data_IF_184351734665
#
_entry.id   IF_184351734665
#
_cell.length_a   1.000
_cell.length_b   1.000
_cell.length_c   1.000
_cell.angle_alpha   90.00
_cell.angle_beta   90.00
_cell.angle_gamma   90.00
#
_symmetry.space_group_name_H-M   'P 1'
#
loop_
_entity.id
_entity.type
_entity.pdbx_description
1 polymer ?
#
# COMPACT_ATOMS: atom_id res chain seq x y z
N UNK A 1 6.25 9.24 5.27
CA UNK A 1 5.74 9.94 6.61
C UNK A 1 4.43 9.76 6.80
N UNK A 2 4.12 9.30 8.25
CA UNK A 2 2.65 9.37 8.51
C UNK A 2 2.02 10.59 9.41
N UNK A 3 0.95 10.64 9.35
CA UNK A 3 -0.02 11.55 10.21
C UNK A 3 -1.14 11.59 9.87
N UNK A 4 -1.76 12.09 11.04
CA UNK A 4 -3.37 13.56 11.08
C UNK A 4 -3.52 13.75 10.05
N UNK A 5 -4.77 13.56 9.11
CA UNK A 5 -5.26 14.82 8.67
C UNK A 5 -6.52 15.05 7.63
N UNK A 6 -6.85 15.82 7.37
CA UNK A 6 -8.08 15.96 6.33
C UNK A 6 -7.97 16.10 4.86
N UNK A 7 -8.82 15.29 4.22
CA UNK A 7 -9.03 15.45 2.90
C UNK A 7 -10.88 16.34 2.80
N UNK A 8 -10.82 17.04 2.49
CA UNK A 8 -12.19 17.68 2.05
C UNK A 8 -13.01 17.56 3.46
N UNK A 9 -12.55 18.30 4.88
CA UNK A 9 -12.60 18.70 5.99
C UNK A 9 -12.97 16.97 6.62
N UNK A 10 -12.76 16.07 6.24
CA UNK A 10 -12.93 14.78 6.54
C UNK A 10 -11.93 13.97 7.36
N UNK A 11 -11.81 13.57 8.53
CA UNK A 11 -10.38 13.01 9.21
C UNK A 11 -10.07 12.17 8.65
N UNK A 12 -9.06 11.53 8.65
CA UNK A 12 -8.35 10.70 8.13
C UNK A 12 -7.00 10.27 9.22
N UNK A 13 -5.93 9.27 9.33
CA UNK A 13 -5.00 9.30 9.10
C UNK A 13 -4.00 8.53 7.34
N UNK A 14 -3.16 9.65 7.05
CA UNK A 14 -2.05 9.54 6.01
C UNK A 14 -0.97 9.12 6.43
N UNK A 15 -0.68 7.85 5.85
CA UNK A 15 0.97 7.48 5.39
C UNK A 15 1.30 7.61 3.73
N UNK A 16 2.21 8.26 3.46
CA UNK A 16 3.41 8.11 2.40
C UNK A 16 4.31 7.75 2.49
N UNK A 17 4.71 6.79 1.61
CA UNK A 17 6.22 6.37 0.82
C UNK A 17 6.88 7.51 0.25
N UNK A 18 8.07 7.42 0.02
CA UNK A 18 9.55 8.52 -0.41
C UNK A 18 10.14 6.95 -0.97
N UNK A 19 9.90 7.00 -2.38
CA UNK A 19 10.90 6.28 -2.76
C UNK A 19 12.20 6.44 -3.52
N UNK A 20 12.79 7.60 -3.28
CA UNK A 20 13.89 8.64 -3.27
C UNK A 20 14.73 7.71 -2.20
N UNK A 21 14.18 7.50 -0.99
CA UNK A 21 14.86 7.20 0.02
C UNK A 21 15.18 5.10 0.04
N UNK A 22 16.06 4.48 -0.46
CA UNK A 22 16.36 3.71 -0.62
C UNK A 22 15.36 2.59 -1.07
N UNK A 23 14.60 3.05 -2.04
CA UNK A 23 13.69 2.65 -2.80
C UNK A 23 12.42 2.48 -1.89
N UNK A 24 12.28 3.24 -0.72
CA UNK A 24 11.21 3.14 0.03
C UNK A 24 10.87 1.68 0.84
N UNK A 25 12.28 0.80 0.50
CA UNK A 25 12.30 -0.45 1.09
C UNK A 25 12.10 -0.45 2.96
N UNK A 26 11.22 -1.50 2.91
CA UNK A 26 10.33 -1.67 4.38
C UNK A 26 11.44 -2.21 5.40
N UNK A 27 11.89 -1.52 6.10
CA UNK A 27 12.66 -2.28 7.17
C UNK A 27 12.04 -1.95 8.31
N UNK A 28 12.61 -1.98 10.05
CA UNK A 28 12.03 -1.54 11.34
C UNK A 28 11.42 -0.11 11.41
N UNK A 29 12.22 0.59 10.70
CA UNK A 29 11.48 2.61 10.56
C UNK A 29 10.24 2.30 10.50
N UNK A 30 10.17 1.54 8.82
CA UNK A 30 8.93 1.67 8.14
C UNK A 30 7.73 1.08 8.48
N UNK A 31 8.57 -0.26 8.97
CA UNK A 31 7.26 -1.30 9.46
C UNK A 31 6.90 -0.85 10.89
N UNK A 32 7.70 0.23 12.18
CA UNK A 32 6.73 0.61 12.94
C UNK A 32 5.97 2.17 12.54
N UNK A 33 6.65 2.68 11.69
CA UNK A 33 5.70 4.03 11.50
C UNK A 33 4.01 3.26 10.78
N UNK A 34 4.50 2.71 9.92
CA UNK A 34 3.12 2.10 9.43
C UNK A 34 2.20 1.70 10.74
N UNK A 35 2.93 0.82 11.35
CA UNK A 35 1.89 0.17 12.53
C UNK A 35 1.02 1.12 13.63
N UNK A 36 2.30 1.96 13.77
CA UNK A 36 1.48 3.45 14.95
C UNK A 36 0.42 3.71 14.27
N UNK A 37 0.87 4.59 12.49
CA UNK A 37 -0.04 4.96 11.99
C UNK A 37 -1.88 4.05 12.20
N UNK A 38 -1.25 2.92 11.60
CA UNK A 38 -2.72 2.48 11.37
C UNK A 38 -3.33 2.19 13.86
N UNK A 39 -2.54 1.73 14.41
CA UNK A 39 -2.96 1.89 15.67
C UNK A 39 -3.16 2.97 16.29
N UNK A 40 -2.65 4.06 15.93
CA UNK A 40 -3.42 5.74 16.30
C UNK A 40 -4.97 5.77 15.31
N UNK A 41 -4.45 5.28 14.43
CA UNK A 41 -6.26 5.70 13.21
C UNK A 41 -7.39 4.30 14.37
N UNK A 42 -6.90 3.45 14.38
CA UNK A 42 -7.76 2.44 14.92
C UNK A 42 -8.25 2.95 16.92
N UNK A 43 -7.39 3.91 17.18
CA UNK A 43 -7.85 4.46 18.59
C UNK A 43 -8.41 5.54 18.81
N UNK A 44 -8.34 6.59 17.67
CA UNK A 44 -9.33 7.63 16.87
C UNK A 44 -10.28 6.91 16.48
N UNK A 45 -10.99 5.95 16.07
CA UNK A 45 -12.10 5.66 15.67
C UNK A 45 -11.65 6.33 14.00
N UNK A 46 -10.60 6.70 13.12
CA UNK A 46 -10.21 7.05 12.01
C UNK A 46 -10.24 6.46 10.54
N UNK A 47 -10.49 6.59 9.52
CA UNK A 47 -10.13 5.57 8.21
C UNK A 47 -8.39 5.73 7.89
N UNK A 48 -7.70 4.73 7.37
CA UNK A 48 -6.24 4.55 6.81
C UNK A 48 -6.22 4.95 5.72
N UNK A 49 -5.52 5.99 5.20
CA UNK A 49 -5.13 5.89 3.92
C UNK A 49 -3.47 6.05 3.72
N UNK A 50 -3.37 4.11 2.87
CA UNK A 50 -1.87 4.70 2.81
C UNK A 50 -1.48 4.71 1.33
N UNK A 51 -0.27 5.40 0.84
CA UNK A 51 0.04 5.65 -0.28
C UNK A 51 1.49 4.79 -0.27
N UNK A 52 1.41 3.51 -0.97
CA UNK A 52 2.97 2.43 -1.16
C UNK A 52 3.62 2.59 -2.79
N UNK A 53 4.96 2.72 -2.16
CA UNK A 53 6.00 3.14 -2.92
C UNK A 53 7.37 2.35 -2.26
N UNK A 54 7.68 0.88 -2.92
CA UNK A 54 8.35 0.54 -2.46
C UNK A 54 9.31 -0.43 -3.43
N UNK A 55 10.87 -0.69 -3.17
CA UNK A 55 10.81 -1.81 -3.76
C UNK A 55 10.69 -3.43 -2.99
N UNK A 56 9.99 -3.29 -1.76
CA UNK A 56 9.92 -4.24 -1.17
C UNK A 56 10.31 -4.86 0.37
N UNK A 57 10.84 -5.30 1.13
CA UNK A 57 11.76 -5.93 2.55
C UNK A 57 13.04 -5.43 1.94
N UNK A 58 13.31 -4.60 3.01
CA UNK A 58 14.77 -4.10 3.34
C UNK A 58 16.09 -5.63 3.53
N UNK A 59 16.58 -5.95 2.41
CA UNK A 59 17.49 -7.00 2.82
C UNK A 59 18.66 -6.60 3.75
N UNK A 60 18.95 -5.67 3.93
CA UNK A 60 20.20 -5.29 4.87
C UNK A 60 19.90 -5.17 6.17
N UNK A 61 18.43 -5.62 6.49
CA UNK A 61 17.92 -5.38 8.02
C UNK A 61 17.36 -7.08 7.92
N UNK A 62 17.99 -8.42 7.09
CA UNK A 62 17.45 -9.17 7.03
C UNK A 62 16.21 -10.16 7.60
N UNK A 63 15.79 -10.28 8.51
CA UNK A 63 14.75 -11.13 9.34
C UNK A 63 13.76 -9.92 9.74
N UNK A 64 14.99 -9.06 10.31
CA UNK A 64 14.01 -8.30 11.12
C UNK A 64 13.67 -6.98 9.76
N UNK A 65 13.23 -7.17 8.63
CA UNK A 65 12.65 -6.67 7.78
C UNK A 65 11.44 -7.43 7.31
N UNK A 66 11.50 -8.56 7.16
CA UNK A 66 10.98 -9.80 6.67
C UNK A 66 9.32 -10.15 8.33
N UNK A 67 9.87 -9.85 9.38
CA UNK A 67 8.92 -9.84 10.44
C UNK A 67 8.19 -8.42 10.58
N UNK A 68 8.53 -7.23 9.77
CA UNK A 68 7.77 -5.95 9.63
C UNK A 68 6.21 -6.56 8.67
N UNK A 69 6.26 -7.34 7.90
CA UNK A 69 5.58 -7.79 7.00
C UNK A 69 4.26 -8.18 8.08
N UNK A 70 4.53 -9.57 8.88
CA UNK A 70 3.59 -9.95 10.31
C UNK A 70 2.91 -8.62 10.62
N UNK A 71 3.45 -7.52 11.69
CA UNK A 71 3.98 -6.52 12.58
C UNK A 71 2.42 -5.58 11.86
N UNK A 72 2.94 -5.07 10.82
CA UNK A 72 2.28 -4.35 9.82
C UNK A 72 0.64 -5.07 9.75
N UNK A 73 0.89 -6.16 9.26
CA UNK A 73 -0.42 -7.23 8.83
C UNK A 73 -1.73 -7.02 10.21
N UNK A 74 -0.73 -7.19 11.07
CA UNK A 74 -1.31 -7.50 12.48
C UNK A 74 -1.72 -6.35 13.06
N UNK A 75 -1.45 -5.23 12.87
CA UNK A 75 -1.93 -3.99 12.89
C UNK A 75 -3.34 -3.53 12.29
N UNK A 76 -3.03 -3.77 11.13
CA UNK A 76 -4.16 -3.93 9.86
C UNK A 76 -5.45 -4.56 10.38
N UNK A 77 -4.55 -5.74 11.18
CA UNK A 77 -6.31 -6.70 11.07
C UNK A 77 -6.96 -6.13 12.35
N UNK A 78 -6.31 -5.44 13.75
CA UNK A 78 -6.86 -4.93 14.20
C UNK A 78 -7.56 -3.71 14.19
N UNK A 79 -7.78 -3.36 13.22
CA UNK A 79 -8.26 -1.90 12.21
C UNK A 79 -9.85 -2.33 11.44
N UNK A 80 -9.01 -3.38 11.07
CA UNK A 80 -10.71 -4.45 10.49
C UNK A 80 -11.63 -4.68 10.95
N UNK A 81 -10.96 -5.44 12.76
CA UNK A 81 -11.82 -5.95 13.60
C UNK A 81 -12.71 -4.72 14.22
N UNK A 82 -11.67 -3.68 13.83
CA UNK A 82 -12.91 -2.30 14.80
C UNK A 82 -13.90 -1.72 13.56
N UNK A 83 -14.20 -2.54 12.52
CA UNK A 83 -14.68 -2.02 11.30
C UNK A 83 -14.70 -0.81 10.50
N UNK A 84 -13.27 -0.62 10.62
CA UNK A 84 -12.78 0.83 10.57
C UNK A 84 -12.00 0.90 8.92
N UNK A 85 -11.95 1.55 7.79
CA UNK A 85 -11.41 1.98 6.54
C UNK A 85 -10.48 1.66 6.09
N UNK A 86 -9.89 0.73 5.76
CA UNK A 86 -8.18 1.25 4.94
C UNK A 86 -8.21 1.38 3.71
N UNK A 87 -8.01 2.67 2.85
CA UNK A 87 -7.57 2.42 1.82
C UNK A 87 -6.18 2.61 1.32
N UNK A 88 -5.99 1.61 0.28
CA UNK A 88 -4.53 1.27 -0.02
C UNK A 88 -4.24 2.07 -1.55
N UNK A 89 -3.75 2.81 -1.43
CA UNK A 89 -3.03 3.67 -3.09
C UNK A 89 -1.65 3.11 -3.46
N UNK A 90 -1.63 2.09 -4.61
CA UNK A 90 -0.52 1.37 -5.18
C UNK A 90 0.07 2.16 -6.12
N UNK A 91 1.30 3.30 -6.14
CA UNK A 91 2.30 3.74 -6.86
C UNK A 91 3.66 3.17 -7.22
N UNK A 92 3.94 3.11 -8.42
CA UNK A 92 5.07 3.10 -9.02
C UNK A 92 6.72 3.48 -8.23
N UNK A 93 7.09 2.18 -7.75
CA UNK A 93 6.74 0.45 -7.98
C UNK A 93 6.29 0.20 -6.43
N UNK A 94 5.33 -0.58 -6.39
CA UNK A 94 4.52 -1.48 -5.46
C UNK A 94 5.20 -2.94 -4.99
N UNK A 95 6.61 -3.95 -4.80
CA UNK A 95 7.00 -4.84 -4.82
C UNK A 95 7.14 -5.34 -3.73
N UNK A 96 7.55 -6.46 -3.69
CA UNK A 96 8.31 -7.66 -2.79
C UNK A 96 7.47 -7.57 -1.50
N UNK A 97 7.90 -8.09 -0.32
CA UNK A 97 7.23 -7.48 0.88
C UNK A 97 6.38 -6.64 1.29
N UNK A 98 6.44 -5.35 0.72
CA UNK A 98 5.43 -3.97 0.62
C UNK A 98 3.74 -4.63 0.08
N UNK A 99 4.45 -5.43 -0.86
CA UNK A 99 2.88 -5.88 -1.71
C UNK A 99 2.56 -6.98 -0.88
N UNK A 100 3.14 -8.09 -0.35
CA UNK A 100 2.68 -9.28 -0.16
C UNK A 100 2.04 -8.77 1.33
N UNK A 101 2.24 -7.92 2.02
CA UNK A 101 1.67 -7.84 3.34
C UNK A 101 0.55 -6.32 3.19
N UNK A 102 1.23 -4.83 4.13
CA UNK A 102 0.02 -4.12 4.05
C UNK A 102 -0.60 -3.43 2.84
N UNK A 103 0.28 -3.48 1.82
CA UNK A 103 -0.43 -3.08 0.08
C UNK A 103 -1.62 -3.71 -0.52
N UNK A 104 -1.63 -4.76 -0.21
CA UNK A 104 -2.94 -5.59 -0.71
C UNK A 104 -3.62 -6.23 0.63
N UNK A 105 -3.17 -5.30 1.40
CA UNK A 105 -4.71 -5.81 2.82
C UNK A 105 -5.81 -4.56 2.96
N UNK A 106 -6.03 -3.46 1.46
CA UNK A 106 -6.92 -2.87 1.92
C UNK A 106 -7.74 -3.09 1.48
N UNK A 107 -9.26 -2.63 2.54
CA UNK A 107 -10.51 -2.40 1.85
C UNK A 107 -11.16 -2.17 0.71
N UNK A 108 -10.72 -1.26 0.03
CA UNK A 108 -10.41 -0.67 -1.07
C UNK A 108 -9.24 -0.21 -1.85
N UNK A 109 -8.24 -1.04 -2.77
CA UNK A 109 -7.01 -0.71 -3.26
C UNK A 109 -7.11 -0.20 -4.58
N UNK A 110 -6.88 1.31 -4.93
CA UNK A 110 -6.29 1.94 -5.70
C UNK A 110 -5.18 1.71 -6.52
N UNK A 111 -5.12 2.03 -7.59
CA UNK A 111 -3.17 2.16 -8.13
C UNK A 111 -3.21 3.23 -9.21
N UNK A 112 -2.34 3.75 -9.30
CA UNK A 112 -1.93 5.42 -10.22
C UNK A 112 -1.71 4.46 -11.65
N UNK A 113 -2.04 5.05 -12.57
CA UNK A 113 -1.81 4.03 -14.07
C UNK A 113 -0.48 3.39 -14.25
N UNK A 114 -0.12 2.62 -14.94
CA UNK A 114 0.81 2.04 -15.18
C UNK A 114 1.89 1.64 -14.04
N UNK A 115 1.37 1.86 -12.73
CA UNK A 115 2.14 1.39 -11.82
C UNK A 115 2.61 -0.05 -11.87
N UNK A 116 3.92 -0.48 -11.76
CA UNK A 116 4.74 -1.85 -11.34
C UNK A 116 4.23 -2.38 -9.96
N UNK A 117 3.45 -3.49 -10.21
CA UNK A 117 3.07 -4.06 -8.83
C UNK A 117 3.39 -5.39 -8.64
N UNK A 118 3.85 -6.17 -7.98
CA UNK A 118 4.23 -7.44 -7.80
C UNK A 118 5.17 -8.23 -6.87
N UNK A 119 4.81 -9.36 -6.86
CA UNK A 119 6.31 -9.73 -5.20
C UNK A 119 7.84 -9.96 -6.43
N UNK A 120 7.57 -10.73 -6.78
CA UNK A 120 8.88 -10.46 -7.75
C UNK A 120 9.01 -9.71 -9.28
N UNK A 121 10.17 -9.26 -9.15
CA UNK A 121 10.11 -8.02 -9.97
C UNK A 121 10.45 -8.81 -11.23
N UNK A 122 10.00 -8.39 -12.90
CA UNK A 122 9.98 -9.14 -13.88
C UNK A 122 10.80 -9.43 -14.56
N UNK A 123 12.83 -8.82 -13.89
CA UNK A 123 13.27 -9.36 -14.48
C UNK A 123 13.64 -10.65 -14.09
N UNK A 124 13.48 -10.70 -12.93
CA UNK A 124 13.34 -12.21 -11.42
C UNK A 124 13.00 -12.85 -12.26
N UNK A 125 11.49 -13.37 -12.61
CA UNK A 125 10.85 -13.81 -12.80
C UNK A 125 11.40 -14.69 -14.36
N UNK A 126 11.35 -13.44 -15.46
CA UNK A 126 12.17 -14.02 -16.30
C UNK A 126 13.12 -14.88 -16.48
N UNK A 127 13.96 -14.49 -15.72
CA UNK A 127 15.38 -15.04 -15.38
C UNK A 127 14.94 -16.62 -14.95
N UNK A 128 14.01 -17.00 -14.20
CA UNK A 128 14.03 -17.98 -13.29
C UNK A 128 13.20 -18.83 -14.12
N UNK A 129 12.03 -18.28 -14.94
CA UNK A 129 11.45 -19.27 -15.79
C UNK A 129 11.85 -19.26 -17.42
N UNK A 130 12.84 -18.92 -17.50
CA UNK A 130 13.15 -18.96 -18.90
C UNK A 130 12.84 -18.20 -20.21
N UNK A 131 11.51 -17.55 -20.09
CA UNK A 131 10.88 -16.94 -21.00
C UNK A 131 10.14 -14.96 -20.64
N UNK A 132 9.78 -14.49 -21.56
CA UNK A 132 9.84 -13.34 -21.67
C UNK A 132 8.25 -13.54 -21.03
N UNK A 133 7.92 -12.28 -20.34
CA UNK A 133 6.64 -12.25 -19.11
C UNK A 133 5.35 -11.50 -20.54
N UNK A 134 4.88 -11.17 -20.22
CA UNK A 134 3.77 -10.93 -21.70
C UNK A 134 3.95 -9.50 -21.63
N UNK A 135 3.24 -8.64 -22.25
CA UNK A 135 2.96 -6.85 -22.25
C UNK A 135 2.15 -6.53 -21.49
N UNK A 136 2.45 -6.12 -20.57
CA UNK A 136 1.71 -5.39 -19.85
C UNK A 136 1.91 -5.75 -18.43
N UNK A 137 2.44 -7.35 -17.97
CA UNK A 137 2.04 -8.21 -16.78
C UNK A 137 2.60 -7.20 -15.64
N UNK A 138 1.86 -7.23 -14.43
CA UNK A 138 1.71 -7.20 -13.45
C UNK A 138 2.09 -5.16 -13.68
N UNK A 139 1.16 -4.84 -14.48
CA UNK A 139 0.77 -3.11 -14.55
C UNK A 139 -0.17 -2.87 -13.82
N UNK A 140 -0.75 -2.22 -12.84
CA UNK A 140 -1.90 -1.60 -12.37
C UNK A 140 -3.06 -1.73 -13.25
N UNK A 141 -3.29 -1.99 -15.05
CA UNK A 141 -4.33 -2.18 -15.70
C UNK A 141 -4.71 -3.88 -15.52
N UNK A 142 -3.14 -4.49 -15.55
CA UNK A 142 -3.33 -5.88 -15.69
C UNK A 142 -3.64 -6.50 -14.56
N UNK A 143 -3.76 -5.83 -13.09
CA UNK A 143 -3.68 -6.59 -11.83
C UNK A 143 -5.63 -5.74 -11.95
N UNK A 144 -6.59 -5.21 -12.09
CA UNK A 144 -7.48 -4.58 -12.79
C UNK A 144 -8.23 -5.68 -13.22
N UNK A 145 -7.86 -6.06 -14.19
CA UNK A 145 -8.63 -6.92 -15.52
C UNK A 145 -8.37 -8.51 -14.20
N UNK A 146 -7.52 -8.67 -13.52
CA UNK A 146 -7.43 -9.43 -12.62
C UNK A 146 -7.91 -9.70 -11.14
N UNK A 147 -8.60 -8.82 -10.89
CA UNK A 147 -8.73 -8.35 -9.55
C UNK A 147 -8.29 -8.14 -8.47
N UNK A 148 -7.63 -7.61 -8.56
CA UNK A 148 -6.22 -7.56 -7.38
C UNK A 148 -6.72 -5.98 -7.07
N UNK A 149 -6.93 -4.95 -7.80
CA UNK A 149 -6.78 -3.77 -7.75
C UNK A 149 -8.48 -3.35 -8.27
N UNK A 150 -9.37 -2.61 -7.49
CA UNK A 150 -10.39 -2.30 -7.96
C UNK A 150 -11.12 -0.96 -8.45
N UNK A 151 -9.59 0.10 -8.62
CA UNK A 151 -9.48 1.20 -9.68
C UNK A 151 -8.63 1.96 -10.21
N UNK A 152 -7.96 2.15 -11.57
CA UNK A 152 -7.19 3.24 -11.61
C UNK A 152 -7.34 4.49 -11.00
N UNK A 153 -6.30 5.22 -10.31
CA UNK A 153 -6.48 6.46 -9.96
C UNK A 153 -5.40 7.23 -10.56
N UNK A 154 -5.89 8.27 -10.97
CA UNK A 154 -4.94 9.31 -11.84
C UNK A 154 -4.77 10.34 -10.42
N UNK A 155 -2.96 10.91 -10.37
CA UNK A 155 -3.05 11.11 -9.07
C UNK A 155 -3.70 12.46 -9.12
N UNK A 156 -4.28 13.30 -9.95
CA UNK A 156 -5.06 14.42 -10.28
C UNK A 156 -6.30 14.38 -10.03
N UNK A 157 -7.09 13.07 -9.90
CA UNK A 157 -8.12 12.79 -9.42
C UNK A 157 -8.34 12.28 -7.39
N UNK A 158 -6.76 11.82 -7.28
CA UNK A 158 -6.86 11.02 -5.82
C UNK A 158 -7.86 12.07 -4.78
N UNK A 159 -7.70 13.12 -4.72
CA UNK A 159 -8.19 14.24 -3.83
C UNK A 159 -9.44 13.90 -3.48
N UNK A 160 -10.27 14.16 -4.71
CA UNK A 160 -11.73 14.09 -5.20
C UNK A 160 -12.68 12.79 -4.68
N UNK A 161 -11.58 11.13 -5.03
CA UNK A 161 -11.92 10.36 -5.31
C UNK A 161 -12.04 9.67 -3.76
N UNK A 162 -10.82 9.88 -3.09
CA UNK A 162 -10.77 9.49 -1.42
C UNK A 162 -11.62 10.56 -0.64
N UNK A 163 -12.22 11.11 -0.86
CA UNK A 163 -12.60 12.39 -0.40
C UNK A 163 -14.36 11.59 -0.46
N UNK A 164 -14.85 11.38 -1.67
CA UNK A 164 -15.88 10.34 -1.91
C UNK A 164 -16.17 8.98 -1.01
N UNK A 165 -14.94 8.34 -1.06
CA UNK A 165 -15.07 6.84 -0.43
C UNK A 165 -14.94 7.06 0.77
N UNK A 166 -14.20 8.30 1.49
CA UNK A 166 -14.17 8.76 3.17
C UNK A 166 -15.81 9.09 3.42
N UNK A 167 -16.29 9.76 2.57
CA UNK A 167 -18.52 10.14 2.59
C UNK A 167 -18.80 8.60 2.31
N UNK A 168 -18.60 7.96 1.53
CA UNK A 168 -19.31 7.10 1.40
C UNK A 168 -19.44 6.03 3.17
N UNK A 169 -18.27 6.17 3.58
CA UNK A 169 -17.79 5.28 4.82
C UNK A 169 -17.52 6.07 6.51
N UNK A 170 -17.99 7.50 6.30
CA UNK A 170 -18.25 8.26 7.48
C UNK A 170 -19.58 7.60 7.96
N UNK A 171 -19.62 7.41 9.56
CA UNK A 171 -20.85 7.76 10.23
C UNK A 171 -20.57 9.52 10.53
#
# INVERSE_FOLDING_TARGET
MTGKGRINGMETVIGVCDGRFMMASMGEAVGEKITRAVERATKLSLPVILFACSGGARMQEGIVSLMQMAKTSAALKRHSDAGLLYVSVLTDPTMGGVTASWAMLGDIILAEPHALIGFAGPRVIEQTIGQKLPKGFQRAEFLVEHGFVDRILPREEAKEVLSEILRMHGK
#
